data_IF_225881860938
#
_entry.id   IF_225881860938
#
_cell.length_a   1.000
_cell.length_b   1.000
_cell.length_c   1.000
_cell.angle_alpha   90.00
_cell.angle_beta   90.00
_cell.angle_gamma   90.00
#
_symmetry.space_group_name_H-M   'P 1'
#
loop_
_entity.id
_entity.type
_entity.pdbx_description
1 polymer ?
#
# COMPACT_ATOMS: atom_id res chain seq x y z
N UNK A 1 7.39 -9.42 -4.69
CA UNK A 1 6.00 -8.35 -4.19
C UNK A 1 4.96 -8.28 -5.36
N UNK A 2 4.04 -9.28 -5.05
CA UNK A 2 2.72 -9.42 -6.25
C UNK A 2 1.95 -9.59 -6.05
N UNK A 3 0.83 -8.56 -5.41
CA UNK A 3 -0.14 -9.04 -4.84
C UNK A 3 -1.19 -9.96 -5.69
N UNK A 4 -1.95 -11.25 -5.26
CA UNK A 4 -2.68 -11.79 -6.42
C UNK A 4 -3.69 -11.19 -6.25
N UNK A 5 -4.95 -11.49 -7.47
CA UNK A 5 -6.49 -10.74 -7.49
C UNK A 5 -7.06 -12.22 -5.91
N UNK A 6 -6.86 -13.39 -6.04
CA UNK A 6 -7.27 -14.10 -4.86
C UNK A 6 -7.12 -13.51 -3.44
N UNK A 7 -5.98 -12.97 -3.11
CA UNK A 7 -5.67 -12.53 -2.05
C UNK A 7 -6.33 -11.22 -1.83
N UNK A 8 -6.19 -10.38 -3.02
CA UNK A 8 -6.94 -9.01 -2.25
C UNK A 8 -8.57 -9.31 -2.50
N UNK A 9 -9.01 -10.45 -3.15
CA UNK A 9 -10.31 -10.89 -2.84
C UNK A 9 -10.60 -11.30 -1.39
N UNK A 10 -9.78 -12.29 -1.04
CA UNK A 10 -10.07 -12.61 0.34
C UNK A 10 -9.93 -11.85 1.67
N UNK A 11 -9.05 -10.85 1.23
CA UNK A 11 -8.65 -9.39 1.86
C UNK A 11 -10.18 -8.61 2.09
N UNK A 12 -10.48 -8.12 1.14
CA UNK A 12 -12.30 -7.63 1.62
C UNK A 12 -13.06 -8.39 1.07
N UNK A 13 -13.23 -9.48 1.92
CA UNK A 13 -13.93 -10.53 1.94
C UNK A 13 -15.38 -10.72 0.28
N UNK A 14 -14.93 -10.79 -0.83
CA UNK A 14 -15.47 -10.45 -1.81
C UNK A 14 -15.13 -12.00 -2.28
N UNK A 15 -16.70 -12.59 -2.79
CA UNK A 15 -16.79 -14.14 -2.72
C UNK A 15 -16.67 -14.50 -4.76
N UNK A 16 -17.00 -13.39 -5.30
CA UNK A 16 -17.85 -13.17 -6.57
C UNK A 16 -16.79 -12.87 -7.36
N UNK A 17 -16.92 -12.73 -9.06
CA UNK A 17 -15.88 -12.34 -9.90
C UNK A 17 -16.42 -11.02 -10.46
N UNK A 18 -17.56 -10.56 -10.48
CA UNK A 18 -17.62 -9.09 -10.64
C UNK A 18 -17.26 -8.01 -10.91
N UNK A 19 -16.39 -8.18 -9.42
CA UNK A 19 -15.35 -6.46 -9.91
C UNK A 19 -13.99 -6.96 -10.00
N UNK A 20 -13.60 -8.05 -10.85
CA UNK A 20 -12.13 -8.75 -10.68
C UNK A 20 -11.87 -8.10 -11.37
N UNK A 21 -11.72 -6.95 -12.52
CA UNK A 21 -11.04 -5.76 -13.22
C UNK A 21 -11.17 -4.86 -12.42
N UNK A 22 -12.09 -4.32 -11.90
CA UNK A 22 -11.61 -3.17 -11.08
C UNK A 22 -10.47 -3.75 -10.04
N UNK A 23 -10.93 -4.87 -9.17
CA UNK A 23 -9.59 -4.67 -8.22
C UNK A 23 -8.39 -4.88 -8.67
N UNK A 24 -8.22 -5.84 -9.64
CA UNK A 24 -6.89 -5.94 -10.43
C UNK A 24 -6.04 -4.42 -10.74
N UNK A 25 -7.30 -3.30 -11.32
CA UNK A 25 -6.65 -1.95 -11.32
C UNK A 25 -6.43 -1.48 -10.06
N UNK A 26 -6.81 -1.70 -8.89
CA UNK A 26 -6.74 -1.20 -7.64
C UNK A 26 -5.63 -1.44 -7.26
N UNK A 27 -5.11 -3.02 -7.63
CA UNK A 27 -4.05 -3.55 -6.86
C UNK A 27 -2.72 -3.12 -7.25
N UNK A 28 -2.73 -2.98 -8.42
CA UNK A 28 -1.59 -2.19 -9.77
C UNK A 28 -1.52 -0.74 -9.49
N UNK A 29 -2.62 0.05 -8.99
CA UNK A 29 -2.24 1.37 -8.56
C UNK A 29 -2.02 1.66 -7.68
N UNK A 30 -2.50 0.34 -6.34
CA UNK A 30 -1.84 0.62 -5.17
C UNK A 30 -0.22 -0.11 -5.11
N UNK A 31 0.02 -0.84 -5.80
CA UNK A 31 1.47 -1.27 -6.04
C UNK A 31 2.41 0.13 -6.28
N UNK A 32 1.69 0.56 -7.24
CA UNK A 32 3.05 1.65 -8.22
C UNK A 32 2.49 3.25 -6.98
N UNK A 33 1.99 3.42 -5.74
CA UNK A 33 1.33 4.35 -5.52
C UNK A 33 2.21 4.05 -4.09
N UNK A 34 2.49 2.52 -3.01
CA UNK A 34 2.84 2.33 -2.27
C UNK A 34 4.86 2.65 -2.99
N UNK A 35 4.96 1.56 -3.96
CA UNK A 35 6.73 1.75 -4.23
C UNK A 35 7.23 3.29 -4.38
N UNK A 36 6.67 4.49 -4.94
CA UNK A 36 6.72 5.39 -5.13
C UNK A 36 6.64 6.69 -3.70
N UNK A 37 5.94 5.84 -2.49
CA UNK A 37 6.28 6.26 -1.55
C UNK A 37 7.28 6.40 -0.43
N UNK A 38 7.62 4.91 -0.64
CA UNK A 38 9.01 4.43 -0.48
C UNK A 38 10.40 4.64 -0.79
N UNK A 39 10.33 5.39 -1.89
CA UNK A 39 11.42 6.01 -2.81
C UNK A 39 12.53 4.62 -3.17
N UNK A 40 13.65 4.53 -2.45
CA UNK A 40 14.68 3.68 -2.80
C UNK A 40 14.37 2.67 -1.84
N UNK A 41 15.32 1.22 -2.11
CA UNK A 41 15.29 0.58 -0.99
C UNK A 41 13.86 -0.75 -0.96
N UNK A 42 13.04 -0.51 -1.55
CA UNK A 42 11.93 -1.30 -2.10
C UNK A 42 12.26 -2.63 -1.46
N UNK A 43 13.39 -2.44 -2.46
CA UNK A 43 13.64 -4.41 -2.39
C UNK A 43 14.25 -4.56 -1.03
N UNK A 44 14.74 -3.88 0.02
CA UNK A 44 15.03 -4.33 1.48
C UNK A 44 13.83 -4.62 2.75
N UNK A 45 12.55 -4.43 2.20
CA UNK A 45 11.42 -4.41 2.83
C UNK A 45 10.82 -5.93 2.26
N UNK A 46 10.68 -6.56 4.06
CA UNK A 46 9.80 -7.75 3.86
C UNK A 46 8.44 -7.85 3.30
N UNK A 47 8.69 -9.03 1.96
CA UNK A 47 7.13 -8.49 0.69
C UNK A 47 6.26 -8.86 1.32
N UNK A 48 6.45 -9.42 2.64
CA UNK A 48 4.59 -9.68 3.58
C UNK A 48 4.39 -8.25 3.87
N UNK A 49 4.92 -7.81 4.68
CA UNK A 49 5.02 -6.06 4.50
C UNK A 49 4.40 -5.08 3.58
N UNK A 50 5.04 -5.17 2.62
CA UNK A 50 4.72 -4.61 1.57
C UNK A 50 3.68 -4.89 0.83
N UNK A 51 3.54 -5.93 0.83
CA UNK A 51 1.77 -7.01 0.05
C UNK A 51 0.86 -6.55 1.03
N UNK A 52 0.88 -6.36 2.30
CA UNK A 52 -0.03 -5.82 3.52
C UNK A 52 -0.29 -4.45 3.00
N UNK A 53 1.21 -3.31 2.81
CA UNK A 53 0.50 -2.11 2.46
C UNK A 53 -0.55 -2.12 0.95
N UNK A 54 0.08 -2.52 0.24
CA UNK A 54 -0.82 -2.91 -1.35
C UNK A 54 -2.23 -3.22 -0.84
N UNK A 55 -2.43 -4.22 0.23
CA UNK A 55 -4.21 -4.64 0.33
C UNK A 55 -4.77 -3.15 1.00
N UNK A 56 -4.50 -3.37 1.90
CA UNK A 56 -4.55 -1.58 2.33
C UNK A 56 -5.37 -0.94 1.69
N UNK A 57 -4.23 -0.17 1.08
CA UNK A 57 -4.40 1.18 -0.37
C UNK A 57 -5.74 0.36 -1.02
N UNK A 58 -5.40 -0.50 -1.72
CA UNK A 58 -6.59 -1.25 -2.69
C UNK A 58 -7.62 -1.42 -2.22
N UNK A 59 -7.54 -2.09 -0.87
CA UNK A 59 -9.07 -2.08 -0.44
C UNK A 59 -9.54 -0.75 0.12
N UNK A 60 -9.19 0.29 0.28
CA UNK A 60 -9.55 1.55 0.98
C UNK A 60 -10.19 2.08 -0.29
N UNK A 61 -9.26 2.70 -1.52
CA UNK A 61 -10.04 2.84 -2.72
C UNK A 61 -11.24 2.37 -3.30
N UNK A 62 -11.59 1.01 -3.04
CA UNK A 62 -12.22 -0.26 -3.80
C UNK A 62 -13.60 0.28 -2.68
N UNK A 63 -13.28 0.70 -1.71
CA UNK A 63 -14.42 1.09 -0.32
C UNK A 63 -15.05 2.33 -0.93
N UNK A 64 -13.62 3.56 -1.10
CA UNK A 64 -14.26 4.49 -1.41
C UNK A 64 -14.09 5.20 -2.57
N UNK A 65 -14.69 5.01 -3.43
CA UNK A 65 -14.84 5.43 -4.78
C UNK A 65 -15.02 6.97 -5.07
N UNK A 66 -15.47 7.91 -4.18
CA UNK A 66 -15.67 9.35 -3.94
C UNK A 66 -14.31 9.84 -3.52
N UNK A 67 -13.49 10.78 -3.76
CA UNK A 67 -12.68 11.66 -3.33
C UNK A 67 -13.21 12.41 -2.22
N UNK A 68 -14.42 12.47 -1.88
CA UNK A 68 -14.71 13.16 -0.33
C UNK A 68 -16.01 12.54 0.24
N UNK A 69 -16.52 12.18 1.57
CA UNK A 69 -17.33 11.61 1.75
C UNK A 69 -17.83 13.08 2.82
N UNK A 70 -18.53 13.55 2.51
CA UNK A 70 -19.18 14.59 3.73
C UNK A 70 -19.78 13.92 5.01
N UNK A 71 -18.95 13.95 6.29
CA UNK A 71 -19.97 13.77 7.27
C UNK A 71 -19.47 12.61 7.84
N UNK A 72 -18.05 11.91 7.33
CA UNK A 72 -17.00 10.94 8.20
C UNK A 72 -16.08 11.14 8.72
N UNK A 73 -15.60 11.19 9.99
CA UNK A 73 -14.97 11.64 10.87
C UNK A 73 -14.14 10.19 10.94
N UNK A 74 -12.92 9.92 9.77
CA UNK A 74 -11.78 8.59 9.65
C UNK A 74 -11.12 8.83 11.09
N UNK A 75 -11.26 7.63 11.95
CA UNK A 75 -9.99 7.62 12.89
C UNK A 75 -8.58 7.17 12.17
N UNK A 76 -7.54 7.51 12.10
CA UNK A 76 -6.47 7.05 12.28
C UNK A 76 -6.15 5.49 12.88
N UNK A 77 -6.31 4.76 12.01
CA UNK A 77 -5.89 3.31 12.72
C UNK A 77 -4.15 3.35 13.33
N UNK A 78 -3.95 2.72 14.12
CA UNK A 78 -2.18 2.07 14.27
C UNK A 78 -2.08 1.41 13.65
N UNK A 79 -1.24 1.41 12.99
CA UNK A 79 -0.45 0.20 11.67
C UNK A 79 -1.29 0.35 10.61
N UNK A 80 -1.99 1.53 9.87
CA UNK A 80 -2.33 2.35 8.41
C UNK A 80 -1.05 1.96 7.66
N UNK A 81 -1.38 1.87 6.30
CA UNK A 81 -0.93 2.30 5.14
C UNK A 81 0.19 3.19 5.18
N UNK A 82 0.11 3.79 5.80
CA UNK A 82 0.87 4.95 6.51
C UNK A 82 1.88 5.04 7.57
N UNK A 83 1.96 4.35 8.41
CA UNK A 83 2.40 3.86 9.65
C UNK A 83 4.00 3.18 8.62
N UNK A 84 3.66 2.01 7.98
CA UNK A 84 4.25 1.09 7.18
C UNK A 84 5.13 1.97 6.39
N UNK A 85 4.79 2.69 5.73
CA UNK A 85 5.46 3.67 4.92
C UNK A 85 6.43 4.18 5.61
N UNK A 86 6.13 4.85 6.60
CA UNK A 86 6.64 6.18 7.26
C UNK A 86 8.12 5.23 8.02
N UNK A 87 7.94 3.84 8.16
CA UNK A 87 8.93 2.98 8.91
C UNK A 87 9.98 2.73 8.05
N UNK A 88 9.79 2.11 7.21
CA UNK A 88 10.30 1.83 6.12
C UNK A 88 11.05 2.82 4.91
N UNK A 89 10.10 3.72 5.05
CA UNK A 89 10.98 4.94 4.44
C UNK A 89 12.03 5.60 4.78
N UNK A 90 12.16 5.71 6.08
CA UNK A 90 13.51 5.68 7.30
C UNK A 90 14.45 5.07 7.37
N UNK A 91 14.15 3.87 7.33
CA UNK A 91 15.41 2.90 6.57
C UNK A 91 15.76 3.17 5.23
N UNK A 92 14.79 3.10 3.88
CA UNK A 92 15.99 3.58 2.74
C UNK A 92 16.98 4.91 2.66
N UNK A 93 16.47 5.79 3.67
CA UNK A 93 17.21 6.67 4.02
C UNK A 93 18.68 6.91 4.62
N UNK A 94 18.41 5.37 5.71
CA UNK A 94 19.65 5.94 6.91
C UNK A 94 20.71 4.73 6.23
N UNK A 95 20.25 3.77 4.99
CA UNK A 95 21.79 3.43 3.93
C UNK A 95 22.55 3.68 3.35
N UNK A 96 22.04 5.18 3.07
CA UNK A 96 22.82 6.37 2.33
C UNK A 96 24.38 6.67 2.90
N UNK A 97 25.14 6.33 3.01
CA UNK A 97 26.21 6.64 4.02
C UNK A 97 26.17 8.20 3.19
N UNK A 98 26.38 8.66 4.59
CA UNK A 98 27.10 10.11 4.46
C UNK A 98 28.10 9.74 3.28
N UNK A 99 28.51 10.56 2.07
CA UNK A 99 29.57 10.34 1.29
C UNK A 99 30.02 11.56 1.66
N UNK A 100 31.49 11.18 2.46
CA UNK A 100 32.26 12.06 3.24
C UNK A 100 32.69 13.66 2.13
N UNK A 101 32.46 14.92 2.26
CA UNK A 101 32.19 15.72 1.29
C UNK A 101 33.85 15.53 1.16
N UNK A 102 34.42 16.14 -0.24
CA UNK A 102 35.99 16.35 -0.69
C UNK A 102 35.41 17.52 -1.24
#
# INVERSE_FOLDING_TARGET
MAVDLTLAKAHMNITGSGDDTIITHYIAAADAQVTSQLGTGVDDIPEAIFDQAVLMLAAHWYENREAVVVGLSAAFLPMGVAEIIREYRAYSFADVEPTDGG
#
